data_IF_504626626841
#
_entry.id   IF_504626626841
#
_cell.length_a   1.000
_cell.length_b   1.000
_cell.length_c   1.000
_cell.angle_alpha   90.00
_cell.angle_beta   90.00
_cell.angle_gamma   90.00
#
_symmetry.space_group_name_H-M   'P 1'
#
loop_
_entity.id
_entity.type
_entity.pdbx_description
1 polymer ?
#
# COMPACT_ATOMS: atom_id res chain seq x y z
N UNK A 1 18.72 -26.25 -17.67
CA UNK A 1 17.73 -27.02 -16.37
C UNK A 1 17.45 -26.17 -14.87
N UNK A 2 16.48 -25.84 -14.62
CA UNK A 2 16.46 -25.08 -12.84
C UNK A 2 15.70 -26.42 -12.37
N UNK A 3 15.62 -26.31 -11.12
CA UNK A 3 15.14 -27.26 -10.01
C UNK A 3 13.77 -26.85 -10.48
N UNK A 4 12.40 -27.91 -10.74
CA UNK A 4 11.13 -28.14 -10.17
C UNK A 4 11.21 -29.14 -9.02
N UNK A 5 10.22 -28.84 -8.15
CA UNK A 5 9.34 -29.82 -7.18
C UNK A 5 8.37 -30.78 -7.23
N UNK A 6 8.80 -31.79 -7.32
CA UNK A 6 7.91 -32.90 -7.39
C UNK A 6 7.01 -33.32 -6.14
N UNK A 7 5.59 -33.32 -6.71
CA UNK A 7 4.84 -33.64 -5.76
C UNK A 7 3.49 -34.94 -6.95
N UNK A 8 3.65 -36.58 -6.29
CA UNK A 8 3.43 -37.47 -6.44
C UNK A 8 2.25 -38.12 -5.91
N UNK A 9 0.92 -38.08 -6.43
CA UNK A 9 -0.24 -38.69 -5.86
C UNK A 9 -0.57 -39.85 -6.29
N UNK A 10 -0.55 -41.26 -5.97
CA UNK A 10 -1.09 -42.34 -5.93
C UNK A 10 -2.55 -42.56 -5.74
N UNK A 11 -3.06 -43.26 -6.40
CA UNK A 11 -4.64 -43.58 -6.38
C UNK A 11 -4.73 -44.64 -5.54
N UNK A 12 -6.38 -44.34 -5.49
CA UNK A 12 -6.78 -45.97 -4.48
C UNK A 12 -8.38 -45.64 -5.45
N UNK A 13 -8.57 -47.06 -5.95
CA UNK A 13 -10.03 -47.00 -6.79
C UNK A 13 -11.30 -47.31 -5.84
N UNK A 14 -12.09 -46.26 -5.96
CA UNK A 14 -14.02 -46.81 -6.53
C UNK A 14 -14.59 -45.82 -6.82
N UNK A 15 -15.45 -46.04 -8.22
CA UNK A 15 -16.92 -45.97 -8.79
C UNK A 15 -17.51 -43.81 -7.95
N UNK A 16 -17.38 -43.67 -9.52
CA UNK A 16 -18.49 -42.71 -10.16
C UNK A 16 -18.40 -41.75 -8.93
N UNK A 17 -17.52 -40.64 -8.67
CA UNK A 17 -17.45 -38.94 -8.82
C UNK A 17 -16.44 -38.44 -9.67
N UNK A 18 -16.39 -37.42 -10.42
CA UNK A 18 -15.68 -36.82 -10.95
C UNK A 18 -15.08 -35.68 -9.94
N UNK A 19 -13.59 -36.42 -9.78
CA UNK A 19 -12.54 -35.93 -8.93
C UNK A 19 -11.37 -35.02 -9.53
N UNK A 20 -11.82 -33.88 -9.88
CA UNK A 20 -10.64 -32.77 -10.43
C UNK A 20 -10.24 -33.52 -9.71
N UNK A 21 -8.78 -33.19 -9.95
CA UNK A 21 -7.02 -33.39 -8.70
C UNK A 21 -6.83 -32.28 -9.87
N UNK A 22 -6.63 -31.31 -8.36
CA UNK A 22 -5.93 -30.25 -9.12
C UNK A 22 -4.57 -30.00 -8.33
N UNK A 23 -3.74 -30.18 -9.79
CA UNK A 23 -2.19 -29.94 -9.24
C UNK A 23 -1.56 -28.37 -9.54
N UNK A 24 -1.87 -27.26 -8.33
CA UNK A 24 -0.82 -26.33 -8.87
C UNK A 24 0.03 -26.27 -8.88
N UNK A 25 0.90 -26.67 -10.04
CA UNK A 25 2.33 -25.89 -10.49
C UNK A 25 2.36 -24.73 -10.41
N UNK A 26 2.31 -23.55 -9.67
CA UNK A 26 2.96 -22.27 -10.28
C UNK A 26 4.09 -22.05 -10.53
N UNK A 27 4.62 -22.39 -12.18
CA UNK A 27 5.44 -21.83 -12.81
C UNK A 27 5.32 -20.66 -13.28
N UNK A 28 5.78 -19.54 -12.36
CA UNK A 28 5.89 -18.18 -12.63
C UNK A 28 7.49 -18.25 -13.05
N UNK A 29 7.04 -18.33 -15.38
CA UNK A 29 8.66 -17.78 -16.08
C UNK A 29 7.93 -16.23 -15.07
N UNK A 30 9.41 -15.39 -15.14
CA UNK A 30 9.04 -13.94 -15.13
C UNK A 30 8.50 -13.29 -16.19
N UNK A 31 7.13 -13.20 -15.70
CA UNK A 31 6.30 -12.09 -16.44
C UNK A 31 7.37 -10.73 -16.62
N UNK A 32 7.36 -9.77 -17.44
CA UNK A 32 7.81 -9.15 -17.14
C UNK A 32 7.48 -8.02 -16.06
N UNK A 33 8.11 -7.88 -15.04
CA UNK A 33 7.53 -7.04 -13.90
C UNK A 33 7.31 -5.95 -14.32
N UNK A 34 6.45 -5.27 -13.95
CA UNK A 34 6.21 -3.62 -14.25
C UNK A 34 6.96 -2.68 -14.17
N UNK A 35 8.05 -2.21 -14.76
CA UNK A 35 9.02 -1.40 -14.61
C UNK A 35 8.29 0.04 -14.06
N UNK A 36 8.03 0.22 -13.10
CA UNK A 36 7.93 1.76 -12.94
C UNK A 36 9.11 3.11 -13.19
N UNK A 37 8.73 4.24 -13.56
CA UNK A 37 9.55 5.19 -14.45
C UNK A 37 9.52 6.12 -13.50
N UNK A 38 8.17 6.82 -12.85
CA UNK A 38 8.28 8.02 -11.85
C UNK A 38 7.64 7.31 -10.54
N UNK A 39 8.69 8.11 -9.54
CA UNK A 39 7.40 7.60 -8.24
C UNK A 39 7.21 9.16 -7.93
N UNK A 40 6.29 9.33 -7.34
CA UNK A 40 5.81 10.63 -6.23
C UNK A 40 5.39 10.26 -5.03
N UNK A 41 5.24 11.34 -4.22
CA UNK A 41 4.68 11.40 -2.78
C UNK A 41 3.43 12.89 -2.70
N UNK A 42 2.45 12.70 -2.32
CA UNK A 42 1.26 13.16 -2.31
C UNK A 42 1.14 12.78 -0.43
N UNK A 43 2.04 14.03 0.39
CA UNK A 43 1.33 14.12 1.83
C UNK A 43 1.79 14.75 2.87
N UNK A 44 1.82 14.46 4.34
CA UNK A 44 1.96 15.84 4.84
C UNK A 44 4.34 15.94 5.28
N UNK A 45 3.86 16.46 6.90
CA UNK A 45 4.89 16.70 7.29
C UNK A 45 5.62 15.42 7.80
N UNK A 46 5.22 14.08 8.10
CA UNK A 46 5.63 13.06 7.91
C UNK A 46 6.57 12.40 6.89
N UNK A 47 5.62 12.44 5.76
CA UNK A 47 5.99 12.65 4.34
C UNK A 47 7.43 13.36 4.07
N UNK A 48 7.22 14.90 4.72
CA UNK A 48 8.24 15.60 3.80
C UNK A 48 9.46 15.84 4.81
N UNK A 49 9.14 14.83 5.99
CA UNK A 49 10.67 14.14 6.53
C UNK A 49 11.01 15.08 7.96
N UNK A 50 9.86 15.45 8.06
CA UNK A 50 9.68 15.41 9.66
C UNK A 50 10.35 15.08 10.63
N UNK A 51 11.79 15.18 11.30
CA UNK A 51 12.42 13.98 11.67
C UNK A 51 12.59 14.22 13.19
N UNK A 52 11.98 13.84 14.52
CA UNK A 52 12.54 14.98 15.85
C UNK A 52 13.86 14.95 15.85
N UNK A 53 14.38 13.82 15.65
CA UNK A 53 15.90 13.60 16.32
C UNK A 53 17.00 14.41 15.32
N UNK A 54 16.93 14.89 14.21
CA UNK A 54 17.41 15.36 13.69
C UNK A 54 17.75 17.20 13.61
N UNK A 55 16.14 17.91 15.02
CA UNK A 55 16.22 19.43 14.79
C UNK A 55 17.53 19.68 16.10
N UNK A 56 17.62 21.09 15.15
CA UNK A 56 17.68 21.92 14.23
C UNK A 56 18.74 21.79 13.18
N UNK A 57 19.69 20.91 13.50
CA UNK A 57 20.72 20.89 12.40
C UNK A 57 20.97 20.42 10.90
N UNK A 58 19.84 19.43 10.93
CA UNK A 58 19.89 18.73 9.52
C UNK A 58 18.49 18.95 8.94
N UNK A 59 18.45 18.82 7.59
CA UNK A 59 17.66 18.39 6.71
C UNK A 59 16.37 17.67 6.90
N UNK A 60 15.60 17.65 6.95
CA UNK A 60 14.21 16.69 6.32
C UNK A 60 14.78 15.37 6.11
N UNK A 61 14.42 14.43 7.31
CA UNK A 61 14.75 13.15 6.57
C UNK A 61 14.06 11.84 7.68
N UNK A 62 12.96 11.54 6.90
CA UNK A 62 12.21 10.31 7.12
C UNK A 62 11.69 9.44 6.11
N UNK A 63 10.66 8.51 6.28
CA UNK A 63 10.57 7.28 5.73
C UNK A 63 10.67 7.63 4.39
N UNK A 64 10.75 8.72 3.61
CA UNK A 64 10.92 8.91 2.06
C UNK A 64 12.08 8.94 1.84
N UNK A 65 13.03 9.55 2.47
CA UNK A 65 14.61 9.70 2.23
C UNK A 65 15.18 8.19 2.20
N UNK A 66 14.73 7.77 3.56
CA UNK A 66 14.91 6.10 3.71
C UNK A 66 14.91 5.24 2.37
N UNK A 67 13.31 5.61 1.77
CA UNK A 67 13.20 5.11 0.68
C UNK A 67 13.88 4.83 -0.72
N UNK A 68 14.40 6.41 -0.80
CA UNK A 68 15.57 6.68 -1.74
C UNK A 68 16.81 6.53 -1.80
N UNK A 69 16.74 5.67 -0.46
CA UNK A 69 18.79 5.01 -0.26
C UNK A 69 19.47 6.38 0.20
N UNK A 70 18.81 7.40 0.72
CA UNK A 70 19.33 8.84 0.81
C UNK A 70 19.89 8.44 2.59
N UNK A 71 21.31 9.01 2.51
CA UNK A 71 21.72 8.69 4.01
C UNK A 71 21.26 10.02 4.55
N UNK A 72 20.86 9.99 6.15
CA UNK A 72 20.81 11.07 7.06
C UNK A 72 22.44 10.68 7.78
N UNK A 73 22.68 11.33 8.64
CA UNK A 73 24.01 11.26 9.46
C UNK A 73 23.93 10.04 10.33
N UNK A 74 22.85 9.08 9.98
CA UNK A 74 23.08 7.62 10.34
C UNK A 74 24.06 6.87 9.72
N UNK A 75 25.06 5.93 10.64
CA UNK A 75 25.56 4.97 10.03
C UNK A 75 25.30 3.86 9.52
N UNK A 76 23.95 3.66 9.86
CA UNK A 76 22.73 2.53 9.64
C UNK A 76 23.02 2.41 7.60
N UNK A 77 23.35 1.43 6.72
CA UNK A 77 23.47 1.64 5.25
C UNK A 77 21.26 1.77 5.25
N UNK A 78 21.35 2.02 3.97
CA UNK A 78 19.91 2.16 3.16
C UNK A 78 19.50 0.90 3.55
N UNK A 79 18.03 0.78 3.81
CA UNK A 79 17.01 -0.60 3.94
C UNK A 79 17.48 -0.59 2.31
N UNK A 80 16.74 -1.69 1.61
CA UNK A 80 16.61 -2.21 0.24
C UNK A 80 15.64 -1.04 -0.64
N UNK A 81 15.53 0.03 -0.89
CA UNK A 81 14.91 1.30 -1.35
C UNK A 81 14.25 0.88 -2.75
N UNK A 82 13.75 1.87 -2.79
CA UNK A 82 12.97 1.68 -4.48
C UNK A 82 13.77 1.54 -5.32
N UNK A 83 14.84 1.89 -5.83
CA UNK A 83 15.84 1.66 -6.60
C UNK A 83 16.64 0.50 -6.66
N UNK A 84 16.68 -0.36 -5.66
CA UNK A 84 16.98 -2.02 -5.87
C UNK A 84 15.79 -2.71 -6.79
N UNK A 85 14.69 -2.66 -6.86
CA UNK A 85 13.53 -2.77 -7.51
C UNK A 85 13.93 -2.51 -8.51
N UNK A 86 13.88 -0.88 -8.82
CA UNK A 86 13.85 -0.45 -10.28
C UNK A 86 15.11 1.07 -10.53
N UNK A 87 16.21 0.51 -10.49
CA UNK A 87 17.46 1.13 -10.59
C UNK A 87 17.07 2.46 -11.36
N UNK A 88 16.32 2.59 -12.57
CA UNK A 88 16.29 3.74 -13.33
C UNK A 88 15.16 4.42 -13.02
N UNK A 89 14.24 4.76 -11.98
CA UNK A 89 13.12 5.00 -11.20
C UNK A 89 13.79 6.31 -11.17
N UNK A 90 12.79 7.68 -11.47
CA UNK A 90 12.75 8.91 -11.03
C UNK A 90 11.85 9.21 -9.88
N UNK A 91 12.59 9.66 -8.90
CA UNK A 91 12.13 10.04 -7.93
C UNK A 91 11.75 11.41 -7.20
N UNK A 92 10.81 11.60 -6.97
CA UNK A 92 10.01 12.70 -6.25
C UNK A 92 9.56 12.80 -5.05
N UNK A 93 9.54 13.55 -4.31
CA UNK A 93 8.74 14.00 -3.20
C UNK A 93 7.89 15.50 -3.10
N UNK A 94 6.74 15.30 -3.22
CA UNK A 94 6.04 16.40 -2.97
C UNK A 94 5.57 16.74 -2.31
N UNK A 95 5.69 15.66 -0.82
CA UNK A 95 4.93 16.14 -0.04
C UNK A 95 5.39 17.57 1.04
N UNK A 96 4.01 18.01 1.44
CA UNK A 96 3.90 19.46 1.81
C UNK A 96 3.78 19.55 3.56
N UNK A 97 4.41 19.52 4.46
CA UNK A 97 4.46 19.75 5.96
C UNK A 97 3.17 20.64 6.50
N UNK A 98 2.15 20.03 7.10
CA UNK A 98 1.08 20.97 7.67
C UNK A 98 0.06 20.95 6.58
N UNK A 99 -0.10 20.29 5.62
CA UNK A 99 -0.67 20.06 4.67
C UNK A 99 -1.79 19.08 5.17
N UNK A 100 -3.32 19.72 4.93
CA UNK A 100 -4.46 19.07 4.67
C UNK A 100 -4.74 18.11 3.23
N UNK A 101 -5.99 17.41 3.14
CA UNK A 101 -6.45 16.63 2.03
C UNK A 101 -7.27 17.97 1.32
N UNK A 102 -7.98 18.93 1.86
CA UNK A 102 -8.56 19.65 1.11
C UNK A 102 -7.56 21.07 0.31
N UNK A 103 -6.44 20.78 1.00
CA UNK A 103 -5.25 21.81 0.27
C UNK A 103 -4.71 21.29 -1.23
N UNK A 104 -4.53 19.96 -1.03
CA UNK A 104 -4.48 19.16 -2.41
C UNK A 104 -5.28 18.89 -3.50
N UNK A 105 -6.33 19.33 -2.85
CA UNK A 105 -7.73 19.91 -4.06
C UNK A 105 -7.84 21.24 -4.45
N UNK A 106 -7.52 21.82 -3.70
CA UNK A 106 -7.78 23.23 -4.04
C UNK A 106 -6.69 23.80 -5.00
N UNK A 107 -7.73 24.58 -6.16
CA UNK A 107 -6.89 24.88 -7.59
C UNK A 107 -6.92 26.65 -7.32
N UNK A 108 -6.99 26.94 -6.36
CA UNK A 108 -7.19 28.83 -5.74
C UNK A 108 -6.21 29.16 -4.87
N UNK A 109 -5.78 28.53 -3.99
CA UNK A 109 -4.84 28.55 -3.04
C UNK A 109 -2.76 28.95 -3.58
N UNK A 110 -2.97 27.14 -3.15
CA UNK A 110 -1.64 26.52 -3.82
C UNK A 110 -1.45 25.14 -4.48
N UNK A 111 -1.46 25.25 -5.64
CA UNK A 111 -1.47 24.10 -6.05
C UNK A 111 -0.46 22.82 -6.15
N UNK A 112 -0.80 22.15 -4.79
CA UNK A 112 0.20 21.08 -4.62
C UNK A 112 0.59 20.02 -5.56
N UNK A 113 -0.84 19.68 -5.56
CA UNK A 113 -1.12 18.67 -6.80
C UNK A 113 -0.84 18.58 -8.09
N UNK A 114 -0.46 20.11 -8.83
CA UNK A 114 0.07 20.48 -10.28
C UNK A 114 1.74 20.35 -10.15
N UNK A 115 2.47 19.87 -8.70
CA UNK A 115 3.67 19.58 -8.75
C UNK A 115 3.78 18.12 -8.68
N UNK A 116 2.99 17.47 -8.54
CA UNK A 116 3.08 15.59 -8.77
C UNK A 116 2.77 15.50 -10.27
N UNK A 117 1.68 15.95 -10.80
CA UNK A 117 0.98 16.17 -12.01
C UNK A 117 2.11 16.37 -13.41
N UNK A 118 3.23 17.48 -12.99
CA UNK A 118 3.93 18.26 -13.65
C UNK A 118 5.22 17.14 -13.87
N UNK A 119 5.62 15.76 -12.61
CA UNK A 119 6.46 15.28 -12.62
C UNK A 119 5.81 13.66 -13.71
N UNK A 120 4.41 13.41 -13.90
CA UNK A 120 3.85 12.28 -14.42
C UNK A 120 4.55 10.64 -13.69
N UNK A 121 3.96 10.81 -12.48
CA UNK A 121 4.33 9.36 -11.92
C UNK A 121 3.63 8.30 -12.65
N UNK A 122 4.07 7.27 -12.71
CA UNK A 122 3.39 5.78 -12.59
C UNK A 122 3.51 5.41 -11.69
N UNK A 123 3.85 5.43 -10.28
CA UNK A 123 3.58 5.14 -8.85
C UNK A 123 3.65 6.38 -8.53
N UNK A 124 2.35 6.61 -7.48
CA UNK A 124 2.31 7.41 -6.31
C UNK A 124 2.15 6.95 -4.71
N UNK A 125 2.68 7.37 -3.98
CA UNK A 125 2.26 7.32 -2.69
C UNK A 125 1.73 8.31 -2.25
N UNK A 126 0.56 8.02 -1.10
CA UNK A 126 -0.48 9.01 -1.03
C UNK A 126 -1.10 8.55 0.83
N UNK A 127 0.12 9.38 1.50
CA UNK A 127 -0.40 9.40 2.72
C UNK A 127 -0.25 11.22 3.47
N UNK A 128 -2.15 11.29 3.51
CA UNK A 128 -2.55 12.60 3.91
C UNK A 128 -3.21 12.19 5.04
N UNK A 129 -3.72 12.75 5.48
CA UNK A 129 -5.21 13.07 6.85
C UNK A 129 -4.37 13.09 8.13
N UNK A 130 -3.51 13.24 8.83
CA UNK A 130 -3.03 13.56 10.17
C UNK A 130 -3.39 14.79 10.66
N UNK A 131 -3.20 15.80 9.74
CA UNK A 131 -3.56 17.18 10.32
C UNK A 131 -5.72 17.23 10.42
N UNK A 132 -5.58 16.59 9.26
CA UNK A 132 -7.16 16.86 9.23
C UNK A 132 -7.78 16.40 10.06
N UNK A 133 -7.42 15.12 10.59
CA UNK A 133 -7.49 14.65 11.64
C UNK A 133 -6.90 15.34 13.51
N UNK A 134 -6.45 16.14 13.74
CA UNK A 134 -5.88 17.02 14.51
C UNK A 134 -6.90 17.79 14.61
N UNK A 135 -7.19 18.61 13.00
CA UNK A 135 -8.29 19.87 13.02
C UNK A 135 -9.37 19.43 13.26
N UNK A 136 -9.91 18.40 12.60
CA UNK A 136 -11.42 18.06 12.93
C UNK A 136 -11.50 17.41 14.20
N UNK A 137 -10.66 16.91 14.86
CA UNK A 137 -10.84 16.16 16.03
C UNK A 137 -10.62 17.27 17.33
N UNK A 138 -10.59 18.33 17.39
CA UNK A 138 -10.57 19.75 18.22
C UNK A 138 -11.43 19.77 19.17
N UNK A 139 -13.12 19.31 18.45
CA UNK A 139 -13.94 19.16 19.80
C UNK A 139 -14.27 17.78 20.15
N UNK A 140 -13.22 16.63 19.69
CA UNK A 140 -12.86 15.94 20.26
C UNK A 140 -14.00 14.94 19.33
N UNK A 141 -14.97 15.11 18.39
CA UNK A 141 -15.74 14.01 17.50
C UNK A 141 -15.50 14.50 16.30
N UNK A 142 -14.92 13.31 15.45
CA UNK A 142 -15.24 13.14 13.98
C UNK A 142 -16.72 13.63 13.26
N UNK A 143 -17.44 14.68 12.91
CA UNK A 143 -18.66 14.78 12.59
C UNK A 143 -19.04 13.91 11.28
N UNK A 144 -20.25 13.72 10.96
CA UNK A 144 -20.46 13.40 10.03
C UNK A 144 -19.63 14.42 8.67
N UNK A 145 -20.30 15.25 8.69
CA UNK A 145 -19.83 16.80 7.89
C UNK A 145 -18.42 16.57 7.68
N UNK A 146 -17.23 16.32 8.43
CA UNK A 146 -15.82 16.41 8.41
C UNK A 146 -15.64 15.07 8.01
N UNK A 147 -16.02 13.67 8.26
CA UNK A 147 -15.91 12.56 7.64
C UNK A 147 -16.45 12.21 6.19
N UNK A 148 -17.25 13.02 5.78
CA UNK A 148 -17.43 13.54 4.62
C UNK A 148 -16.98 14.07 3.32
N UNK A 149 -16.38 14.87 4.05
CA UNK A 149 -15.37 16.51 3.24
C UNK A 149 -14.23 15.74 2.95
N UNK A 150 -13.70 15.39 4.71
CA UNK A 150 -12.32 14.01 3.88
C UNK A 150 -12.37 12.96 3.18
N UNK A 151 -13.59 12.28 2.93
CA UNK A 151 -13.85 11.86 1.99
C UNK A 151 -13.45 11.69 0.69
N UNK A 152 -14.46 13.18 0.29
CA UNK A 152 -14.71 13.70 -0.84
C UNK A 152 -13.08 14.23 -0.91
N UNK A 153 -12.65 14.91 -0.34
CA UNK A 153 -11.28 15.49 -0.45
C UNK A 153 -10.05 14.48 -0.79
N UNK A 154 -10.06 13.39 -0.21
CA UNK A 154 -9.22 11.82 -0.22
C UNK A 154 -9.39 11.13 -1.71
N UNK A 155 -10.86 10.89 -2.12
CA UNK A 155 -11.31 10.42 -3.59
C UNK A 155 -10.85 11.66 -4.60
N UNK A 156 -11.40 12.60 -4.11
CA UNK A 156 -10.49 13.94 -5.38
C UNK A 156 -9.44 13.55 -5.95
N UNK A 157 -7.74 13.67 -5.08
CA UNK A 157 -7.18 13.45 -5.18
C UNK A 157 -6.60 12.31 -5.80
N UNK A 158 -7.51 11.28 -5.48
CA UNK A 158 -7.35 9.92 -5.90
C UNK A 158 -7.66 10.14 -7.58
N UNK A 159 -8.52 10.89 -7.96
CA UNK A 159 -9.45 11.19 -9.56
C UNK A 159 -8.41 12.42 -9.96
N UNK A 160 -7.61 12.97 -9.95
CA UNK A 160 -6.71 14.27 -9.96
C UNK A 160 -5.15 13.27 -10.43
N UNK A 161 -4.94 12.11 -9.90
CA UNK A 161 -3.96 11.19 -9.70
C UNK A 161 -4.42 10.75 -10.95
N UNK A 162 -5.14 10.04 -11.39
CA UNK A 162 -5.81 9.04 -12.38
C UNK A 162 -5.89 10.02 -13.90
N UNK A 163 -6.19 11.28 -13.52
CA UNK A 163 -6.35 12.18 -14.89
C UNK A 163 -5.00 12.34 -15.67
N UNK A 164 -3.66 12.14 -15.05
CA UNK A 164 -2.57 11.81 -15.04
C UNK A 164 -2.03 10.74 -16.45
N UNK A 165 -1.18 11.08 -17.29
CA UNK A 165 -0.54 10.20 -18.46
C UNK A 165 0.80 10.61 -18.37
N UNK A 166 1.09 9.26 -17.50
CA UNK A 166 0.73 7.87 -16.95
C UNK A 166 -0.17 7.71 -16.06
N UNK A 167 -1.18 7.01 -16.35
CA UNK A 167 -2.40 6.76 -14.97
C UNK A 167 -0.90 6.10 -14.23
N UNK A 168 -0.91 6.59 -12.63
CA UNK A 168 -0.01 5.85 -12.02
C UNK A 168 -0.67 4.75 -11.04
N UNK A 169 -0.02 3.80 -10.94
CA UNK A 169 -0.43 3.33 -9.87
C UNK A 169 -0.72 3.76 -8.45
N UNK A 170 -1.50 3.73 -7.45
CA UNK A 170 -1.72 4.55 -5.71
C UNK A 170 -1.60 3.83 -4.82
N UNK A 171 -0.67 3.72 -3.99
CA UNK A 171 -0.66 3.16 -2.98
C UNK A 171 -0.84 4.37 -1.76
N UNK A 172 -2.24 4.14 -1.22
CA UNK A 172 -2.67 4.79 -0.21
C UNK A 172 -2.49 4.19 1.38
N UNK A 173 -1.93 5.06 2.33
CA UNK A 173 -1.74 4.66 3.62
C UNK A 173 -2.16 5.57 4.55
N UNK A 174 -2.26 4.36 5.38
CA UNK A 174 -3.43 4.99 6.71
C UNK A 174 -1.94 5.63 7.58
N UNK A 175 -2.67 6.31 8.49
CA UNK A 175 -1.85 7.00 9.88
C UNK A 175 -2.28 5.88 11.39
N UNK A 176 -1.01 6.28 11.52
CA UNK A 176 -0.46 5.35 13.16
C UNK A 176 -1.52 6.15 14.26
N UNK A 177 -2.12 5.64 15.41
CA UNK A 177 -2.31 6.62 16.47
C UNK A 177 -0.89 6.80 17.39
N UNK A 178 -0.57 8.23 17.72
CA UNK A 178 -0.13 8.64 18.89
C UNK A 178 0.09 8.12 20.28
N UNK A 179 -1.35 7.78 20.45
CA UNK A 179 -1.65 7.43 22.29
C UNK A 179 -2.46 5.87 22.37
N UNK A 180 -2.26 4.93 21.14
CA UNK A 180 -2.75 3.72 21.43
C UNK A 180 -3.95 3.66 21.82
N UNK A 181 -4.87 3.69 21.10
CA UNK A 181 -6.45 3.81 21.64
C UNK A 181 -6.77 4.37 23.40
N UNK A 182 -5.58 5.34 24.00
CA UNK A 182 -5.41 5.27 25.56
C UNK A 182 -5.50 7.33 25.12
N UNK A 183 -5.35 7.73 24.30
CA UNK A 183 -5.61 9.20 24.15
C UNK A 183 -7.26 10.01 25.46
N UNK A 184 -8.13 9.07 25.66
CA UNK A 184 -8.66 10.06 26.48
C UNK A 184 -8.46 9.62 28.03
N UNK A 185 -7.09 9.13 28.30
CA UNK A 185 -6.31 9.11 29.48
C UNK A 185 -5.37 10.27 29.45
N UNK A 186 -5.40 10.94 28.68
CA UNK A 186 -4.25 11.88 28.08
C UNK A 186 -4.48 13.19 29.87
N UNK A 187 -3.41 13.87 29.99
CA UNK A 187 -3.27 15.05 31.05
C UNK A 187 -3.80 16.16 30.23
N UNK A 188 -4.48 16.77 31.32
CA UNK A 188 -5.27 18.20 30.79
C UNK A 188 -4.52 19.11 29.94
N UNK A 189 -3.31 19.22 29.90
CA UNK A 189 -1.95 19.85 29.30
C UNK A 189 -2.38 19.53 27.84
N UNK A 190 -3.15 18.37 27.32
CA UNK A 190 -2.63 17.79 26.34
C UNK A 190 -4.41 17.40 26.09
N UNK A 191 -5.29 18.24 26.18
CA UNK A 191 -6.49 18.00 26.40
C UNK A 191 -7.22 18.32 24.74
N UNK A 192 -6.56 18.92 23.95
CA UNK A 192 -6.82 19.15 21.96
C UNK A 192 -5.90 17.77 21.37
N UNK A 193 -5.49 16.51 22.48
CA UNK A 193 -5.47 15.31 22.10
C UNK A 193 -6.45 14.32 22.23
N UNK A 194 -7.14 14.77 23.10
CA UNK A 194 -8.47 14.04 23.79
C UNK A 194 -9.29 13.26 22.84
N UNK A 195 -9.28 12.08 21.96
CA UNK A 195 -9.65 11.42 21.50
C UNK A 195 -8.95 11.08 20.25
N UNK A 196 -7.94 11.74 20.09
CA UNK A 196 -7.03 11.60 18.53
C UNK A 196 -6.92 10.25 18.12
N UNK A 197 -7.33 9.53 18.94
CA UNK A 197 -7.26 7.82 18.63
C UNK A 197 -8.55 7.65 17.77
N UNK A 198 -9.40 8.16 18.51
CA UNK A 198 -10.99 7.61 17.74
C UNK A 198 -11.16 8.11 16.36
N UNK A 199 -10.19 9.45 16.26
CA UNK A 199 -10.18 10.22 15.13
C UNK A 199 -9.51 9.71 13.92
N UNK A 200 -8.48 8.93 14.51
CA UNK A 200 -6.95 8.38 13.92
C UNK A 200 -8.28 6.95 13.04
N UNK A 201 -9.03 6.14 14.61
CA UNK A 201 -9.40 5.10 13.89
C UNK A 201 -10.30 5.19 12.51
N UNK A 202 -11.72 6.66 12.74
CA UNK A 202 -12.47 6.99 11.95
C UNK A 202 -11.47 6.86 10.87
N UNK A 203 -10.80 7.66 10.48
CA UNK A 203 -9.88 8.58 9.92
C UNK A 203 -9.41 7.31 8.56
N UNK A 204 -8.89 5.84 9.34
CA UNK A 204 -8.18 5.52 8.59
C UNK A 204 -9.46 4.08 7.87
N UNK A 205 -10.48 4.21 8.67
CA UNK A 205 -11.80 3.58 8.08
C UNK A 205 -11.98 4.26 6.51
N UNK A 206 -12.08 5.43 6.33
CA UNK A 206 -12.25 6.42 5.35
C UNK A 206 -11.06 6.07 4.69
N UNK A 207 -10.00 6.14 5.01
CA UNK A 207 -9.08 6.13 4.22
C UNK A 207 -8.76 4.83 3.39
N UNK A 208 -9.17 3.32 4.25
CA UNK A 208 -9.00 1.77 3.62
C UNK A 208 -10.53 2.22 2.78
N UNK A 209 -11.51 2.62 2.98
CA UNK A 209 -12.84 2.41 1.92
C UNK A 209 -12.44 3.39 0.65
N UNK A 210 -12.10 4.52 0.66
CA UNK A 210 -11.56 5.39 -0.88
C UNK A 210 -10.55 4.47 -1.62
N UNK A 211 -9.57 3.63 -0.87
CA UNK A 211 -8.72 2.96 -1.18
C UNK A 211 -9.59 1.59 -2.22
N UNK A 212 -10.10 1.43 -1.49
CA UNK A 212 -10.80 -0.11 -1.84
C UNK A 212 -11.66 0.45 -2.91
N UNK A 213 -12.49 1.44 -2.96
CA UNK A 213 -13.79 1.61 -4.02
C UNK A 213 -12.87 2.34 -5.29
N UNK A 214 -11.64 3.04 -5.13
CA UNK A 214 -11.20 3.81 -6.47
C UNK A 214 -9.91 2.74 -6.83
N UNK A 215 -9.78 1.78 -6.73
CA UNK A 215 -8.97 0.41 -7.32
C UNK A 215 -7.65 0.94 -6.46
N UNK A 216 -7.11 1.03 -5.66
CA UNK A 216 -6.10 1.23 -5.52
C UNK A 216 -5.28 0.24 -4.42
N UNK A 217 -4.13 0.79 -4.20
CA UNK A 217 -3.12 -0.57 -2.99
C UNK A 217 -3.70 0.27 -1.62
N UNK A 218 -3.93 -0.69 -0.71
CA UNK A 218 -3.82 0.18 0.74
C UNK A 218 -2.96 -0.48 1.40
N UNK A 219 -2.20 0.26 2.26
CA UNK A 219 -1.16 -0.04 3.20
C UNK A 219 -1.75 0.47 4.93
N UNK A 220 -2.31 -0.64 5.54
CA UNK A 220 -2.21 0.10 6.75
C UNK A 220 -0.88 0.15 7.63
N UNK A 221 -0.43 1.07 8.55
CA UNK A 221 0.80 1.16 9.62
C UNK A 221 0.50 1.24 10.94
N UNK A 222 -1.33 1.25 10.95
CA UNK A 222 -1.51 1.24 12.45
C UNK A 222 -1.14 0.39 13.17
N UNK A 223 -1.74 -0.68 13.22
CA UNK A 223 -1.35 -1.79 14.02
C UNK A 223 -0.34 -2.00 14.25
N UNK A 224 0.97 -1.77 13.19
CA UNK A 224 2.52 -2.28 13.30
C UNK A 224 2.71 -0.80 14.33
N UNK A 225 2.37 0.11 14.51
CA UNK A 225 2.84 1.45 15.46
C UNK A 225 2.33 1.08 17.02
N UNK A 226 0.90 0.40 16.98
CA UNK A 226 0.38 0.10 17.99
C UNK A 226 1.57 -0.06 19.09
N UNK A 227 1.37 0.20 20.38
CA UNK A 227 2.17 0.05 21.83
C UNK A 227 3.63 0.45 21.37
N UNK A 228 4.31 1.76 20.56
CA UNK A 228 5.26 2.29 20.12
C UNK A 228 5.53 4.11 20.51
N UNK A 229 4.31 4.19 21.18
CA UNK A 229 3.75 5.72 21.06
C UNK A 229 3.59 6.19 22.47
N UNK A 230 3.00 6.89 22.84
CA UNK A 230 2.95 7.51 24.14
C UNK A 230 1.87 6.92 25.17
N UNK A 231 1.14 5.81 24.54
CA UNK A 231 -0.04 4.78 25.36
C UNK A 231 0.86 4.24 26.88
N UNK A 232 2.32 4.14 26.83
CA UNK A 232 2.98 3.54 28.10
C UNK A 232 3.04 4.35 28.86
N UNK A 233 3.10 6.19 29.13
CA UNK A 233 2.79 7.19 29.89
C UNK A 233 1.61 7.35 29.99
N UNK A 234 0.47 6.80 29.60
CA UNK A 234 -0.81 7.04 29.69
C UNK A 234 -2.11 5.61 29.97
N UNK A 235 -0.89 4.75 30.67
CA UNK A 235 -1.64 3.41 30.78
C UNK A 235 -1.03 2.15 30.45
N UNK A 236 -0.74 2.15 29.02
CA UNK A 236 -0.34 0.83 28.28
C UNK A 236 0.42 -0.17 28.89
N UNK A 237 0.11 -1.19 29.28
CA UNK A 237 1.01 -1.75 30.31
C UNK A 237 2.26 -2.53 28.72
N UNK A 238 2.19 -2.91 28.10
CA UNK A 238 1.81 -3.95 26.82
C UNK A 238 3.34 -2.90 26.03
N UNK A 239 3.58 -1.47 26.25
CA UNK A 239 4.43 -0.84 25.35
C UNK A 239 5.62 -1.44 25.10
N UNK A 240 6.32 -1.43 23.78
CA UNK A 240 7.00 -2.18 22.98
C UNK A 240 8.06 -0.78 22.53
N UNK A 241 9.48 -1.16 22.64
CA UNK A 241 10.88 -0.62 22.05
C UNK A 241 11.66 -1.49 20.57
N UNK A 242 12.17 -0.21 19.87
CA UNK A 242 12.22 1.39 20.36
C UNK A 242 10.93 1.91 20.28
N UNK A 243 10.82 2.97 21.12
CA UNK A 243 9.79 3.95 20.51
C UNK A 243 9.80 5.11 19.37
N UNK A 244 8.85 5.23 18.95
CA UNK A 244 8.18 5.50 17.33
C UNK A 244 8.23 6.90 18.11
N UNK A 245 8.07 7.76 18.58
CA UNK A 245 7.74 8.80 18.49
C UNK A 245 8.63 9.35 19.87
N UNK A 246 8.98 10.84 19.73
CA UNK A 246 9.65 11.35 21.49
C UNK A 246 9.06 11.19 22.40
N UNK A 247 9.82 10.07 23.12
CA UNK A 247 8.94 9.93 24.86
C UNK A 247 10.14 11.04 25.86
N UNK A 248 10.06 11.41 27.06
CA UNK A 248 8.63 11.41 27.23
C UNK A 248 7.59 12.28 27.00
N UNK A 249 6.07 12.06 26.89
CA UNK A 249 4.88 12.43 26.57
C UNK A 249 4.87 14.10 27.06
N UNK A 250 5.99 14.74 28.02
CA UNK A 250 6.36 15.80 28.46
C UNK A 250 6.92 16.55 27.26
N UNK A 251 7.66 16.15 26.05
CA UNK A 251 8.45 16.51 25.08
C UNK A 251 7.77 16.22 23.51
N UNK A 252 6.21 16.28 24.13
CA UNK A 252 5.38 15.95 22.98
C UNK A 252 5.81 16.14 21.02
N UNK A 253 5.89 15.33 20.39
CA UNK A 253 6.16 15.95 19.19
C UNK A 253 5.52 14.40 18.46
N UNK A 254 4.23 15.05 17.67
CA UNK A 254 3.77 14.35 16.91
C UNK A 254 4.42 13.48 15.76
N UNK A 255 5.28 13.62 15.32
CA UNK A 255 6.13 13.07 14.27
C UNK A 255 6.96 12.14 14.57
N UNK A 256 6.86 11.09 13.79
CA UNK A 256 8.00 9.78 14.27
C UNK A 256 9.26 10.42 14.49
N UNK A 257 10.06 9.71 15.25
CA UNK A 257 11.53 9.60 15.49
C UNK A 257 12.14 8.83 14.62
N UNK A 258 13.35 8.51 14.11
CA UNK A 258 13.77 7.56 13.34
C UNK A 258 13.32 6.17 13.36
N UNK A 259 13.46 5.56 14.28
CA UNK A 259 12.41 3.98 14.23
C UNK A 259 11.56 3.76 13.79
N UNK A 260 10.01 5.48 14.32
CA UNK A 260 9.42 5.43 13.06
C UNK A 260 9.33 5.59 12.16
N UNK A 261 9.91 6.69 11.39
CA UNK A 261 10.41 6.50 10.11
C UNK A 261 10.30 4.95 9.38
N UNK A 262 11.14 4.51 9.74
CA UNK A 262 11.78 3.14 9.38
C UNK A 262 10.78 2.03 9.48
N UNK A 263 9.70 2.17 10.28
CA UNK A 263 9.21 1.21 10.47
C UNK A 263 7.72 1.16 9.51
N UNK A 264 7.51 2.81 8.93
CA UNK A 264 6.97 3.42 7.69
C UNK A 264 7.52 3.00 6.29
N UNK A 265 8.91 3.28 6.23
CA UNK A 265 9.88 2.86 5.38
C UNK A 265 9.98 1.30 5.17
N UNK A 266 9.97 0.33 6.29
CA UNK A 266 9.85 -1.38 5.93
C UNK A 266 8.82 -1.54 5.26
N UNK A 267 7.44 -1.14 6.16
CA UNK A 267 6.47 -1.32 5.66
C UNK A 267 5.79 -1.00 3.81
N UNK A 268 6.37 -0.07 3.40
CA UNK A 268 5.89 0.27 2.40
C UNK A 268 6.79 -0.43 1.20
N UNK A 269 8.16 -0.88 1.83
CA UNK A 269 8.87 -1.78 1.09
C UNK A 269 8.36 -3.00 0.64
N UNK A 270 7.79 -3.66 1.55
CA UNK A 270 6.66 -4.76 1.57
C UNK A 270 5.91 -4.35 0.46
N UNK A 271 5.02 -3.74 0.17
CA UNK A 271 4.24 -3.30 -1.02
C UNK A 271 5.47 -2.99 -2.42
N UNK A 272 6.18 -2.49 -2.32
CA UNK A 272 7.00 -2.62 -3.34
C UNK A 272 7.08 -3.58 -4.01
N UNK A 273 7.80 -4.43 -2.91
CA UNK A 273 8.02 -6.25 -3.32
C UNK A 273 6.56 -6.53 -4.02
N UNK A 274 5.63 -6.27 -3.58
CA UNK A 274 4.10 -6.77 -4.28
C UNK A 274 3.83 -6.42 -5.63
N UNK A 275 4.29 -4.94 -5.35
CA UNK A 275 3.85 -4.33 -7.08
C UNK A 275 5.36 -4.99 -7.95
N UNK A 276 6.62 -5.33 -7.77
CA UNK A 276 7.12 -5.61 -8.39
C UNK A 276 6.90 -7.22 -9.15
N UNK A 277 6.20 -7.95 -8.34
CA UNK A 277 6.03 -9.20 -8.40
C UNK A 277 4.64 -9.24 -9.67
N UNK A 278 4.28 -7.95 -9.97
CA UNK A 278 3.00 -8.09 -10.37
C UNK A 278 3.06 -8.75 -12.01
N UNK A 279 2.22 -9.54 -13.03
CA UNK A 279 0.97 -10.13 -11.91
C UNK A 279 1.44 -11.29 -11.34
N UNK A 280 0.83 -11.89 -10.14
CA UNK A 280 1.06 -12.76 -9.33
C UNK A 280 -0.33 -13.08 -8.96
N UNK A 281 -0.83 -14.75 -9.00
CA UNK A 281 -2.11 -15.23 -8.80
C UNK A 281 -2.08 -15.10 -7.32
N UNK A 282 -3.46 -14.80 -6.66
CA UNK A 282 -3.65 -14.70 -4.92
C UNK A 282 -4.52 -15.79 -4.68
N UNK A 283 -5.63 -15.91 -5.25
CA UNK A 283 -6.59 -16.93 -5.25
C UNK A 283 -7.39 -17.96 -6.37
N UNK A 284 -7.32 -19.67 -6.30
CA UNK A 284 -7.76 -20.09 -6.98
C UNK A 284 -8.94 -20.83 -6.09
N UNK A 285 -10.31 -21.06 -6.86
CA UNK A 285 -10.77 -22.00 -6.69
C UNK A 285 -11.64 -22.48 -8.14
N UNK A 286 -12.32 -23.70 -7.57
CA UNK A 286 -13.00 -24.91 -8.65
C UNK A 286 -14.31 -25.14 -7.88
N UNK A 287 -15.71 -25.53 -8.79
CA UNK A 287 -16.85 -25.39 -8.36
C UNK A 287 -17.84 -26.21 -10.00
N UNK A 288 -17.95 -26.80 -9.91
CA UNK A 288 -19.16 -26.89 -10.84
C UNK A 288 -18.16 -27.04 -12.39
N UNK A 289 -17.57 -27.77 -12.03
CA UNK A 289 -16.72 -27.74 -13.49
C UNK A 289 -16.07 -26.36 -14.30
N UNK A 290 -15.57 -26.05 -13.15
CA UNK A 290 -15.39 -24.20 -13.68
C UNK A 290 -14.14 -24.17 -12.40
N UNK A 291 -13.34 -23.06 -13.10
CA UNK A 291 -12.47 -22.69 -12.08
C UNK A 291 -12.26 -20.84 -12.07
N UNK A 292 -12.29 -20.86 -11.01
CA UNK A 292 -12.15 -19.34 -10.80
C UNK A 292 -10.70 -18.42 -10.12
N UNK A 293 -10.15 -17.73 -10.38
CA UNK A 293 -8.89 -17.05 -10.25
C UNK A 293 -8.37 -15.62 -10.02
N UNK A 294 -7.94 -15.22 -8.66
CA UNK A 294 -7.59 -13.46 -8.59
C UNK A 294 -6.17 -13.70 -9.06
N UNK A 295 -5.62 -12.42 -9.47
CA UNK A 295 -4.36 -12.31 -9.34
C UNK A 295 -3.87 -10.56 -9.13
N UNK A 296 -2.94 -10.26 -8.69
CA UNK A 296 -2.79 -8.87 -8.18
C UNK A 296 -2.32 -8.14 -9.94
N UNK A 297 -2.61 -7.15 -10.05
CA UNK A 297 -2.96 -6.52 -11.28
C UNK A 297 -2.49 -4.99 -11.04
N UNK A 298 -1.84 -4.45 -11.78
CA UNK A 298 -1.65 -2.58 -11.93
C UNK A 298 -2.42 -2.14 -13.18
N UNK A 299 -2.75 -0.82 -12.89
CA UNK A 299 -3.68 -0.15 -13.55
C UNK A 299 -3.16 0.01 -15.02
N UNK A 300 -3.83 -0.23 -15.87
CA UNK A 300 -3.79 -0.02 -17.69
C UNK A 300 -2.99 -1.23 -18.33
N UNK A 301 -2.50 -2.12 -17.38
CA UNK A 301 -1.60 -2.91 -17.35
C UNK A 301 -2.11 -4.16 -18.59
N UNK A 302 -2.32 -4.35 -19.59
CA UNK A 302 -2.96 -5.66 -20.29
C UNK A 302 -2.71 -7.01 -19.69
N UNK A 303 -3.68 -7.69 -19.50
CA UNK A 303 -3.10 -9.30 -19.50
C UNK A 303 -3.77 -10.41 -20.24
N UNK A 304 -3.45 -11.06 -21.12
CA UNK A 304 -3.78 -12.36 -21.35
C UNK A 304 -3.60 -13.40 -20.84
N UNK A 305 -5.00 -14.54 -20.36
CA UNK A 305 -4.64 -15.59 -19.69
C UNK A 305 -4.41 -16.57 -20.87
N UNK A 306 -3.96 -17.16 -20.56
CA UNK A 306 -3.47 -18.20 -21.55
C UNK A 306 -3.50 -20.31 -20.56
N UNK A 307 -3.86 -21.19 -21.21
CA UNK A 307 -4.26 -22.36 -20.76
C UNK A 307 -3.69 -23.06 -21.62
N UNK A 308 -2.76 -24.71 -20.86
CA UNK A 308 -3.23 -25.89 -21.78
C UNK A 308 -3.29 -26.88 -21.22
N UNK A 309 -4.00 -28.20 -21.16
CA UNK A 309 -4.05 -29.42 -21.27
C UNK A 309 -3.04 -30.03 -20.43
N UNK A 310 -1.41 -29.89 -20.90
CA UNK A 310 -0.42 -30.36 -20.62
C UNK A 310 0.54 -29.37 -20.14
N UNK A 311 1.54 -29.75 -19.27
CA UNK A 311 2.39 -28.21 -18.90
C UNK A 311 3.49 -28.41 -19.72
N UNK A 312 3.92 -29.90 -20.54
CA UNK A 312 5.06 -30.21 -21.50
C UNK A 312 4.78 -29.26 -22.76
N UNK A 313 4.13 -28.77 -22.73
CA UNK A 313 3.67 -28.22 -24.24
C UNK A 313 3.85 -26.91 -24.21
N UNK A 314 4.81 -26.54 -25.18
CA UNK A 314 4.94 -25.21 -25.51
C UNK A 314 4.08 -24.19 -26.13
N UNK A 315 2.91 -25.03 -26.71
CA UNK A 315 1.75 -24.33 -27.47
C UNK A 315 0.54 -24.05 -26.31
N UNK A 316 0.83 -22.94 -25.49
CA UNK A 316 -0.26 -22.47 -24.71
C UNK A 316 -1.22 -21.45 -25.41
N UNK A 317 -2.31 -21.87 -25.42
CA UNK A 317 -3.30 -21.06 -25.78
C UNK A 317 -4.39 -20.36 -25.00
N UNK A 318 -4.36 -18.77 -25.88
CA UNK A 318 -5.43 -17.32 -25.19
C UNK A 318 -6.36 -18.02 -24.86
N UNK A 319 -6.93 -17.95 -23.46
CA UNK A 319 -8.09 -18.66 -22.98
C UNK A 319 -9.15 -17.58 -22.76
N UNK A 320 -8.59 -16.03 -23.12
CA UNK A 320 -9.52 -15.24 -22.40
C UNK A 320 -9.22 -14.35 -23.38
N UNK A 321 -10.16 -12.93 -23.60
CA UNK A 321 -9.97 -11.90 -24.26
C UNK A 321 -8.58 -11.12 -23.41
N UNK A 322 -7.85 -10.26 -24.06
CA UNK A 322 -7.31 -8.93 -22.99
C UNK A 322 -8.14 -8.31 -22.05
N UNK A 323 -7.38 -8.87 -20.85
CA UNK A 323 -8.14 -7.98 -19.74
C UNK A 323 -7.33 -6.50 -19.51
N UNK A 324 -8.09 -5.72 -19.08
CA UNK A 324 -7.29 -4.18 -18.42
C UNK A 324 -6.78 -4.28 -17.17
N UNK A 325 -6.22 -4.17 -16.52
CA UNK A 325 -5.69 -4.69 -15.18
C UNK A 325 -6.47 -3.42 -14.24
N UNK A 326 -7.36 -4.17 -13.08
CA UNK A 326 -7.83 -3.29 -12.57
C UNK A 326 -7.25 -3.39 -11.09
N UNK A 327 -6.54 -2.32 -10.11
CA UNK A 327 -5.59 -2.93 -9.05
C UNK A 327 -6.73 -2.80 -8.06
N UNK A 328 -6.57 -3.75 -6.71
CA UNK A 328 -5.36 -4.10 -6.23
C UNK A 328 -5.26 -5.60 -7.16
N UNK A 329 -6.48 -6.17 -8.19
CA UNK A 329 -6.65 -7.23 -8.23
C UNK A 329 -7.79 -7.09 -9.66
N UNK A 330 -7.32 -8.38 -10.34
CA UNK A 330 -8.50 -9.01 -11.38
C UNK A 330 -8.84 -10.05 -11.27
N UNK A 331 -9.96 -10.69 -12.05
CA UNK A 331 -10.47 -12.19 -11.49
C UNK A 331 -10.50 -12.72 -13.24
N UNK A 332 -11.08 -14.01 -13.03
CA UNK A 332 -10.89 -14.64 -14.14
C UNK A 332 -11.68 -15.84 -13.76
N UNK A 333 -13.06 -16.40 -14.27
CA UNK A 333 -13.38 -17.84 -14.65
C UNK A 333 -13.66 -18.45 -15.61
N UNK A 334 -13.14 -19.47 -15.59
CA UNK A 334 -12.93 -20.28 -16.94
C UNK A 334 -13.71 -21.71 -16.92
N UNK A 335 -14.35 -22.28 -17.75
CA UNK A 335 -15.13 -23.34 -17.54
C UNK A 335 -14.29 -24.74 -18.19
N UNK A 336 -13.78 -25.82 -18.00
CA UNK A 336 -12.70 -26.56 -18.03
C UNK A 336 -13.65 -27.97 -18.55
N UNK A 337 -14.98 -27.98 -18.44
CA UNK A 337 -15.39 -28.91 -19.07
C UNK A 337 -14.64 -30.64 -18.51
N UNK A 338 -15.14 -31.66 -19.42
CA UNK A 338 -14.23 -32.61 -19.21
C UNK A 338 -13.16 -33.01 -19.16
N UNK A 339 -12.06 -32.03 -19.41
CA UNK A 339 -10.92 -32.17 -19.21
C UNK A 339 -9.72 -32.91 -18.07
N UNK A 340 -9.26 -33.67 -18.10
CA UNK A 340 -8.62 -34.36 -16.66
C UNK A 340 -7.67 -33.08 -16.19
N UNK A 341 -7.26 -32.88 -17.06
CA UNK A 341 -5.91 -31.38 -16.38
C UNK A 341 -6.13 -29.94 -16.99
N UNK A 342 -5.85 -28.71 -16.05
CA UNK A 342 -5.87 -27.57 -17.08
C UNK A 342 -5.14 -26.88 -15.96
N UNK A 343 -4.37 -26.48 -17.03
CA UNK A 343 -3.26 -25.28 -16.54
C UNK A 343 -3.38 -23.58 -16.54
N UNK A 344 -3.14 -22.87 -16.28
CA UNK A 344 -3.25 -21.24 -16.18
C UNK A 344 -2.30 -21.06 -15.87
N UNK A 345 -1.62 -19.82 -17.05
CA UNK A 345 -1.17 -18.91 -16.59
C UNK A 345 -1.27 -17.22 -17.05
N UNK A 346 -0.63 -16.17 -16.45
CA UNK A 346 -1.28 -15.05 -16.91
C UNK A 346 0.52 -14.54 -17.45
N UNK A 347 -0.06 -14.05 -18.73
CA UNK A 347 0.93 -13.14 -18.85
C UNK A 347 0.34 -11.19 -19.93
N UNK A 348 1.79 -10.66 -19.43
CA UNK A 348 1.57 -9.66 -19.86
C UNK A 348 1.44 -9.48 -21.25
N UNK A 349 0.67 -8.60 -21.84
CA UNK A 349 0.38 -8.75 -23.57
C UNK A 349 0.31 -6.39 -23.45
N UNK A 350 1.03 -6.59 -25.06
CA UNK A 350 1.23 -5.20 -25.12
C UNK A 350 0.07 -4.04 -25.16
#
# INVERSE_FOLDING_TARGET
>A
MAPGFYLHMRHVHHKLCCWLVLALTIASLPALARDYLVFDVVGDSVSAGVNPDYYPVFQPYGWVHMLFGQQGTSTVPPEAGITNLWPGIVLHNSAVSGSKASEWVDTGGYPYMEAVRSHQPDLVAVMIGGNDFLFYGEDGVLSEAERTEYRTNLAQIVQLLRDNTPVPDIVILGYYDLFDNLSTNLPPAYSNYFRMSAATVDGNEIIHNVASSNQCFYLSIYEDFMHYCYGAEIGDADHLVPDYVRTPLLDLDIHPVTAGHRAICRAFVGILHELDAIPTIRSFQSEAGAVSFTWRSSIGQRYAIETTDDLDDAAWVIASPTNSGTPPSNCHTSVVGSVTARFYRIVVVE
#
